data_IF_017384710831
#
_entry.id   IF_017384710831
#
_cell.length_a   1.000
_cell.length_b   1.000
_cell.length_c   1.000
_cell.angle_alpha   90.00
_cell.angle_beta   90.00
_cell.angle_gamma   90.00
#
_symmetry.space_group_name_H-M   'P 1'
#
loop_
_entity.id
_entity.type
_entity.pdbx_description
1 polymer ?
#
# COMPACT_ATOMS: atom_id res chain seq x y z
N UNK A 1 7.68 23.95 15.41
CA UNK A 1 6.45 25.03 15.54
C UNK A 1 6.75 26.20 14.82
N UNK A 2 8.28 26.68 15.33
CA UNK A 2 8.95 27.75 14.46
C UNK A 2 9.14 28.00 12.84
N UNK A 3 9.13 26.83 12.25
CA UNK A 3 8.94 26.12 10.87
C UNK A 3 7.83 26.71 10.09
N UNK A 4 6.85 25.63 11.13
CA UNK A 4 5.47 25.90 10.36
C UNK A 4 4.96 27.49 10.53
N UNK A 5 5.32 28.20 11.63
CA UNK A 5 4.85 29.46 11.67
C UNK A 5 5.55 30.34 10.03
N UNK A 6 6.87 29.89 9.81
CA UNK A 6 7.39 30.31 8.44
C UNK A 6 7.17 30.40 7.66
N UNK A 7 6.48 29.25 7.17
CA UNK A 7 5.67 29.00 6.20
C UNK A 7 4.31 29.61 5.82
N UNK A 8 3.49 29.40 7.09
CA UNK A 8 2.09 30.26 7.26
C UNK A 8 2.62 32.07 7.12
N UNK A 9 3.51 31.90 7.63
CA UNK A 9 4.40 33.98 7.43
C UNK A 9 4.36 33.99 5.97
N UNK A 10 5.19 32.88 5.18
CA UNK A 10 5.67 33.16 4.22
C UNK A 10 4.35 33.13 2.66
N UNK A 11 3.23 31.77 2.62
CA UNK A 11 2.30 31.72 2.20
C UNK A 11 0.95 33.00 2.38
N UNK A 12 1.18 33.87 3.53
CA UNK A 12 0.21 34.90 3.80
C UNK A 12 0.70 35.67 2.92
N UNK A 13 1.84 36.44 2.98
CA UNK A 13 2.90 37.36 2.39
C UNK A 13 2.87 37.07 1.05
N UNK A 14 2.83 35.77 0.36
CA UNK A 14 2.79 35.29 -1.14
C UNK A 14 0.70 35.78 -1.31
N UNK A 15 -0.12 35.48 -0.96
CA UNK A 15 -1.70 35.86 -0.61
C UNK A 15 -1.55 37.19 -0.70
N UNK A 16 -1.03 38.03 0.31
CA UNK A 16 -1.67 39.64 0.33
C UNK A 16 -0.34 40.08 -0.72
N UNK A 17 0.67 39.70 -0.98
CA UNK A 17 1.56 40.10 -1.90
C UNK A 17 1.22 40.25 -3.67
N UNK A 18 0.50 39.71 -3.93
CA UNK A 18 -0.28 39.35 -4.88
C UNK A 18 -0.88 40.73 -5.77
N UNK A 19 -1.20 41.48 -4.88
CA UNK A 19 -2.22 42.72 -5.44
C UNK A 19 -1.69 44.32 -5.58
N UNK A 20 -0.27 44.39 -5.31
CA UNK A 20 0.68 45.36 -5.81
C UNK A 20 1.06 45.20 -7.45
N UNK A 21 0.21 45.99 -8.54
CA UNK A 21 0.33 46.14 -9.81
C UNK A 21 1.68 47.37 -9.61
N UNK A 22 2.76 46.96 -10.00
CA UNK A 22 3.73 48.19 -10.60
C UNK A 22 3.30 49.09 -11.02
N UNK A 23 3.29 50.78 -10.99
CA UNK A 23 3.02 51.61 -11.47
C UNK A 23 3.38 51.47 -12.50
N UNK A 24 2.17 51.85 -13.60
CA UNK A 24 2.94 51.73 -15.36
C UNK A 24 3.62 52.49 -16.36
N UNK A 25 4.77 52.22 -15.92
CA UNK A 25 5.68 53.18 -16.65
C UNK A 25 5.54 53.57 -17.96
N UNK A 26 5.61 54.98 -18.51
CA UNK A 26 5.84 55.12 -19.70
C UNK A 26 6.36 53.80 -20.71
N UNK A 27 5.47 54.00 -21.97
CA UNK A 27 5.98 52.41 -22.86
C UNK A 27 7.13 52.60 -23.28
N UNK A 28 8.33 51.74 -22.92
CA UNK A 28 9.28 51.59 -23.23
C UNK A 28 9.02 51.05 -24.88
N UNK A 29 10.14 51.15 -25.92
CA UNK A 29 9.87 50.11 -27.47
C UNK A 29 9.41 49.09 -26.72
N UNK A 30 8.67 48.03 -27.28
CA UNK A 30 8.47 47.28 -27.42
C UNK A 30 9.39 46.22 -27.66
N UNK A 31 9.77 44.85 -26.90
CA UNK A 31 10.49 44.35 -27.22
C UNK A 31 10.38 43.23 -27.77
N UNK A 32 9.18 42.69 -27.98
CA UNK A 32 8.26 41.54 -28.81
C UNK A 32 7.39 42.07 -29.23
N UNK A 33 7.27 41.83 -31.10
CA UNK A 33 6.68 42.28 -31.82
C UNK A 33 4.81 42.20 -32.13
N UNK A 34 4.27 42.80 -31.85
CA UNK A 34 2.92 42.11 -31.93
C UNK A 34 2.22 41.23 -32.65
N UNK A 35 1.95 39.90 -31.47
CA UNK A 35 1.40 39.00 -32.54
C UNK A 35 -0.08 39.25 -32.58
N UNK A 36 -0.54 38.85 -34.02
CA UNK A 36 -2.24 38.70 -34.07
C UNK A 36 -2.81 38.09 -32.85
N UNK A 37 -3.68 38.13 -32.70
CA UNK A 37 -4.90 37.24 -31.91
C UNK A 37 -5.18 35.76 -32.19
N UNK A 38 -5.19 34.75 -31.92
CA UNK A 38 -5.14 33.42 -32.05
C UNK A 38 -6.23 32.98 -31.50
N UNK A 39 -8.15 33.29 -31.63
CA UNK A 39 -9.18 33.08 -30.77
C UNK A 39 -9.24 31.43 -30.85
N UNK A 40 -9.03 30.79 -31.95
CA UNK A 40 -9.42 29.30 -32.65
C UNK A 40 -8.44 28.84 -32.09
N UNK A 41 -7.16 28.96 -31.88
CA UNK A 41 -6.00 28.13 -30.66
C UNK A 41 -6.23 28.36 -29.71
N UNK A 42 -6.60 29.31 -29.07
CA UNK A 42 -7.01 29.23 -27.74
C UNK A 42 -8.29 28.27 -27.21
N UNK A 43 -9.35 28.12 -28.26
CA UNK A 43 -10.68 27.51 -28.00
C UNK A 43 -10.17 25.96 -28.23
N UNK A 44 -8.88 25.56 -28.94
CA UNK A 44 -8.64 24.21 -28.95
C UNK A 44 -7.95 24.01 -27.51
N UNK A 45 -6.92 24.76 -27.22
CA UNK A 45 -6.34 24.88 -26.19
C UNK A 45 -7.31 23.98 -24.78
N UNK A 46 -8.31 25.04 -24.53
CA UNK A 46 -9.70 24.93 -23.65
C UNK A 46 -10.35 23.70 -23.97
N UNK A 47 -10.04 23.25 -25.49
CA UNK A 47 -10.99 22.14 -25.51
C UNK A 47 -10.34 20.83 -24.92
N UNK A 48 -8.65 20.54 -25.84
CA UNK A 48 -7.54 19.61 -24.68
C UNK A 48 -7.44 19.76 -23.13
N UNK A 49 -7.23 21.49 -22.81
CA UNK A 49 -7.46 21.03 -21.01
C UNK A 49 -8.68 20.33 -20.68
N UNK A 50 -10.06 20.41 -21.13
CA UNK A 50 -11.15 19.82 -20.73
C UNK A 50 -11.38 18.39 -20.95
N UNK A 51 -10.49 17.43 -22.12
CA UNK A 51 -10.34 16.46 -22.37
C UNK A 51 -9.41 15.78 -21.12
N UNK A 52 -8.13 16.33 -20.69
CA UNK A 52 -7.82 16.21 -20.02
C UNK A 52 -8.05 16.13 -18.82
N UNK A 53 -8.85 17.15 -18.24
CA UNK A 53 -9.30 16.96 -17.28
C UNK A 53 -10.57 16.12 -16.97
N UNK A 54 -11.31 15.32 -18.13
CA UNK A 54 -12.34 14.45 -18.11
C UNK A 54 -11.71 13.16 -18.73
N UNK A 55 -10.56 12.63 -18.72
CA UNK A 55 -10.17 11.56 -18.98
C UNK A 55 -9.26 11.51 -17.65
N UNK A 56 -9.23 12.35 -16.94
CA UNK A 56 -7.79 12.37 -15.72
C UNK A 56 -9.17 11.73 -14.34
N UNK A 57 -10.70 12.16 -14.60
CA UNK A 57 -11.79 12.33 -13.67
C UNK A 57 -12.18 10.81 -13.83
N UNK A 58 -12.11 10.49 -15.27
CA UNK A 58 -12.47 9.16 -15.91
C UNK A 58 -11.98 7.55 -15.14
N UNK A 59 -10.27 7.97 -15.16
CA UNK A 59 -8.95 7.47 -14.55
C UNK A 59 -9.47 7.22 -12.89
N UNK A 60 -9.92 7.95 -12.25
CA UNK A 60 -9.91 7.72 -10.75
C UNK A 60 -11.41 7.48 -10.65
N UNK A 61 -12.56 7.63 -11.57
CA UNK A 61 -14.20 6.73 -11.37
C UNK A 61 -13.81 5.62 -12.08
N UNK A 62 -12.97 5.02 -12.66
CA UNK A 62 -12.96 2.72 -13.29
C UNK A 62 -11.72 2.66 -12.00
N UNK A 63 -10.89 3.38 -11.38
CA UNK A 63 -10.32 2.96 -10.09
C UNK A 63 -10.56 2.66 -9.00
N UNK A 64 -11.69 3.33 -8.76
CA UNK A 64 -13.09 3.72 -7.35
C UNK A 64 -14.02 2.30 -7.78
N UNK A 65 -14.49 2.30 -8.96
CA UNK A 65 -15.06 1.14 -9.32
C UNK A 65 -14.86 -0.14 -9.62
N UNK A 66 -15.06 -1.13 -8.88
CA UNK A 66 -14.19 -2.65 -9.14
C UNK A 66 -15.55 -3.50 -10.03
N UNK A 67 -16.44 -2.97 -10.46
CA UNK A 67 -17.32 -3.88 -11.13
C UNK A 67 -17.24 -3.71 -12.69
N UNK A 68 -16.18 -3.06 -13.07
CA UNK A 68 -15.88 -2.73 -14.38
C UNK A 68 -15.07 -3.76 -15.29
N UNK A 69 -16.04 -4.73 -16.56
CA UNK A 69 -15.14 -5.63 -16.67
C UNK A 69 -14.03 -4.76 -17.64
N UNK A 70 -13.17 -5.54 -17.81
CA UNK A 70 -11.38 -5.04 -18.49
C UNK A 70 -10.60 -3.79 -18.18
N UNK A 71 -11.08 -3.40 -16.75
CA UNK A 71 -10.56 -2.48 -15.48
C UNK A 71 -9.27 -1.97 -16.03
N UNK A 72 -7.97 -2.93 -16.25
CA UNK A 72 -6.94 -2.37 -16.26
C UNK A 72 -6.51 -1.46 -17.95
N UNK A 73 -7.28 -2.23 -18.68
CA UNK A 73 -7.06 -1.36 -20.11
C UNK A 73 -7.71 0.07 -20.01
N UNK A 74 -9.12 0.19 -19.67
CA UNK A 74 -9.56 1.66 -19.42
C UNK A 74 -8.82 2.58 -18.71
N UNK A 75 -8.08 1.86 -17.39
CA UNK A 75 -7.03 2.73 -16.66
C UNK A 75 -6.04 3.02 -17.22
N UNK A 76 -5.54 2.38 -18.09
CA UNK A 76 -4.68 2.74 -19.02
C UNK A 76 -4.60 3.88 -19.99
N UNK A 77 -5.91 3.29 -20.80
CA UNK A 77 -6.66 4.11 -21.58
C UNK A 77 -7.22 5.62 -21.15
N UNK A 78 -7.51 5.78 -20.24
CA UNK A 78 -8.14 7.02 -19.55
C UNK A 78 -6.53 8.03 -19.18
N UNK A 79 -5.95 7.37 -18.25
CA UNK A 79 -4.71 8.13 -17.69
C UNK A 79 -4.03 8.15 -19.17
N UNK A 80 -3.26 7.50 -20.39
CA UNK A 80 -3.20 7.74 -21.20
C UNK A 80 -3.32 8.72 -22.40
N UNK A 81 -4.80 9.39 -22.52
CA UNK A 81 -5.32 10.29 -23.00
C UNK A 81 -4.83 11.62 -22.55
N UNK A 82 -5.33 11.56 -21.15
CA UNK A 82 -5.18 12.54 -20.58
C UNK A 82 -3.81 12.97 -20.55
N UNK A 83 -2.72 12.46 -20.54
CA UNK A 83 -1.32 12.55 -20.85
C UNK A 83 -1.34 13.05 -22.43
N UNK A 84 -1.86 12.65 -23.13
CA UNK A 84 -1.63 12.88 -25.18
C UNK A 84 -2.28 14.55 -25.15
N UNK A 85 -3.51 14.66 -24.15
CA UNK A 85 -4.26 15.95 -24.79
C UNK A 85 -3.39 16.94 -23.94
N UNK A 86 -3.14 16.81 -22.54
CA UNK A 86 -2.15 17.73 -21.88
C UNK A 86 -0.65 18.36 -22.90
N UNK A 87 -0.11 17.13 -23.56
CA UNK A 87 1.05 17.46 -24.35
C UNK A 87 0.87 18.14 -25.70
N UNK A 88 -0.66 17.33 -26.49
CA UNK A 88 -1.01 18.31 -27.61
C UNK A 88 -1.17 19.87 -26.84
N UNK A 89 -1.68 20.28 -26.13
CA UNK A 89 -2.51 21.24 -25.24
C UNK A 89 -1.23 22.36 -25.07
N UNK A 90 -0.06 21.80 -24.41
CA UNK A 90 0.96 22.16 -24.60
C UNK A 90 2.03 23.01 -25.78
N UNK A 91 1.94 21.61 -26.58
CA UNK A 91 2.82 21.86 -27.97
C UNK A 91 1.49 23.39 -28.74
N UNK A 92 0.47 23.37 -28.98
CA UNK A 92 -0.48 24.50 -29.35
C UNK A 92 -0.33 25.49 -28.79
N UNK A 93 0.46 25.27 -27.03
CA UNK A 93 0.18 26.80 -26.71
C UNK A 93 1.65 27.34 -26.83
N UNK A 94 2.65 26.84 -26.96
CA UNK A 94 4.14 26.63 -27.64
C UNK A 94 4.07 27.24 -28.59
N UNK A 95 3.45 26.94 -30.00
CA UNK A 95 3.79 26.98 -31.52
C UNK A 95 2.50 28.17 -31.84
N UNK A 96 1.79 27.97 -31.96
CA UNK A 96 0.68 29.29 -32.18
C UNK A 96 0.64 30.46 -30.99
N UNK A 97 0.45 30.33 -29.76
CA UNK A 97 0.01 31.00 -28.88
C UNK A 97 0.77 32.30 -27.90
N UNK A 98 2.49 31.40 -27.88
CA UNK A 98 3.74 32.49 -27.70
C UNK A 98 4.01 33.07 -28.83
N UNK A 99 4.74 33.93 -28.69
CA UNK A 99 5.11 34.29 -29.76
C UNK A 99 6.69 34.22 -29.26
N UNK A 100 7.75 33.50 -29.94
CA UNK A 100 9.20 33.41 -30.02
C UNK A 100 9.61 34.47 -30.70
N UNK A 101 10.84 34.92 -30.12
CA UNK A 101 11.85 35.95 -30.41
C UNK A 101 13.38 35.32 -30.47
N UNK A 102 13.78 33.89 -31.48
CA UNK A 102 15.23 34.08 -31.68
C UNK A 102 16.56 35.07 -31.79
N UNK A 103 17.10 35.06 -30.88
CA UNK A 103 17.92 36.06 -30.19
C UNK A 103 18.74 34.64 -30.49
N UNK A 104 20.18 35.37 -31.07
CA UNK A 104 20.79 34.64 -31.69
C UNK A 104 22.32 34.97 -30.14
N UNK A 105 21.95 36.04 -29.76
CA UNK A 105 23.46 36.75 -28.56
C UNK A 105 23.25 36.01 -27.71
N UNK A 106 24.35 35.62 -27.21
CA UNK A 106 25.72 35.09 -25.97
C UNK A 106 24.63 36.04 -24.55
N UNK A 107 24.29 35.53 -23.70
CA UNK A 107 23.99 36.13 -22.97
C UNK A 107 24.47 36.56 -21.93
N UNK A 108 25.02 37.34 -21.27
CA UNK A 108 25.76 37.82 -20.19
C UNK A 108 24.96 37.33 -18.86
N UNK A 109 25.96 37.04 -17.74
CA UNK A 109 25.75 36.52 -16.61
C UNK A 109 25.13 37.69 -15.71
N UNK A 110 24.03 37.32 -15.18
CA UNK A 110 23.30 38.28 -14.47
C UNK A 110 23.28 39.15 -13.49
N UNK A 111 23.35 39.95 -13.33
CA UNK A 111 23.62 41.04 -12.05
C UNK A 111 22.66 42.23 -11.80
N UNK A 112 21.99 42.71 -12.68
CA UNK A 112 21.15 44.15 -12.72
C UNK A 112 20.08 44.08 -12.26
N UNK A 113 19.31 45.21 -11.42
CA UNK A 113 18.11 44.90 -11.25
C UNK A 113 16.78 45.55 -12.64
N UNK A 114 17.35 46.04 -13.63
CA UNK A 114 16.52 46.49 -14.68
C UNK A 114 16.34 45.01 -15.68
N UNK A 115 17.23 44.39 -15.54
CA UNK A 115 17.20 43.00 -16.40
C UNK A 115 16.00 42.10 -15.66
N UNK A 116 15.75 42.39 -14.92
CA UNK A 116 14.69 41.62 -13.94
C UNK A 116 13.08 41.87 -14.59
N UNK A 117 13.27 43.63 -14.63
CA UNK A 117 12.19 44.31 -15.16
C UNK A 117 11.85 44.27 -16.68
N UNK A 118 13.02 44.02 -17.29
CA UNK A 118 13.17 43.45 -18.96
C UNK A 118 12.48 41.84 -19.08
N UNK A 119 12.83 40.91 -18.58
CA UNK A 119 12.75 39.59 -18.36
C UNK A 119 11.20 39.90 -18.04
N UNK A 120 10.51 40.20 -17.10
CA UNK A 120 9.17 40.82 -16.98
C UNK A 120 8.29 41.09 -18.30
N UNK A 121 8.97 42.10 -18.62
CA UNK A 121 8.20 42.76 -19.33
C UNK A 121 8.41 41.70 -21.00
N UNK A 122 9.29 40.76 -21.09
CA UNK A 122 9.45 39.86 -21.82
C UNK A 122 8.16 38.92 -21.62
N UNK A 123 8.21 38.08 -20.54
CA UNK A 123 7.32 37.31 -20.25
C UNK A 123 6.12 37.89 -20.78
N UNK A 124 5.69 39.18 -20.01
CA UNK A 124 4.44 39.54 -20.31
C UNK A 124 4.14 39.94 -21.55
N UNK A 125 4.90 40.39 -22.50
CA UNK A 125 4.45 40.22 -24.17
C UNK A 125 4.54 39.48 -24.63
N UNK A 126 5.29 38.76 -24.60
CA UNK A 126 5.20 36.95 -25.27
C UNK A 126 4.21 36.67 -25.34
N UNK A 127 3.00 36.85 -24.07
CA UNK A 127 1.77 36.04 -24.01
C UNK A 127 0.54 37.06 -25.06
N UNK A 128 0.98 38.02 -26.08
CA UNK A 128 -0.19 39.33 -26.29
C UNK A 128 -0.69 38.13 -27.30
N UNK A 129 -0.50 37.36 -27.93
CA UNK A 129 -1.54 36.64 -28.92
C UNK A 129 -2.41 36.01 -27.89
N UNK A 130 -2.79 36.17 -26.69
CA UNK A 130 -3.69 35.47 -25.46
C UNK A 130 -4.44 36.34 -25.44
N UNK A 131 -5.90 36.41 -25.82
CA UNK A 131 -6.55 36.93 -25.59
C UNK A 131 -7.46 36.81 -24.14
N UNK A 132 -7.38 35.81 -24.08
CA UNK A 132 -8.65 34.52 -22.40
C UNK A 132 -7.00 33.94 -22.03
N UNK A 133 -6.06 34.85 -21.27
CA UNK A 133 -5.16 34.47 -20.42
C UNK A 133 -5.70 33.94 -19.21
N UNK A 134 -6.91 34.61 -18.79
CA UNK A 134 -7.62 34.01 -17.35
C UNK A 134 -7.94 32.75 -17.73
N UNK A 135 -9.03 32.41 -18.60
CA UNK A 135 -9.54 31.44 -18.74
C UNK A 135 -8.37 30.22 -19.23
N UNK A 136 -7.22 30.45 -19.55
CA UNK A 136 -6.44 29.71 -20.53
C UNK A 136 -5.99 28.96 -18.93
N UNK A 137 -5.53 29.84 -18.15
CA UNK A 137 -4.66 29.66 -16.72
C UNK A 137 -5.98 28.89 -15.55
N UNK A 138 -6.87 28.79 -15.97
CA UNK A 138 -8.12 28.43 -15.10
C UNK A 138 -8.18 26.74 -15.74
N UNK A 139 -8.02 27.18 -16.82
CA UNK A 139 -8.32 25.49 -17.57
C UNK A 139 -7.22 24.70 -17.44
N UNK A 140 -5.54 25.37 -17.68
CA UNK A 140 -4.58 24.59 -17.24
C UNK A 140 -4.95 23.71 -16.03
N UNK A 141 -4.76 25.37 -14.92
CA UNK A 141 -4.96 24.54 -13.51
C UNK A 141 -5.94 23.48 -13.19
N UNK A 142 -7.10 23.59 -13.69
CA UNK A 142 -7.93 22.59 -13.35
C UNK A 142 -7.98 21.43 -13.97
N UNK A 143 -6.99 20.95 -15.28
CA UNK A 143 -6.28 19.91 -15.82
C UNK A 143 -5.41 19.30 -15.15
N UNK A 144 -4.65 19.87 -14.83
CA UNK A 144 -3.01 19.95 -14.02
C UNK A 144 -3.82 19.66 -12.07
N UNK A 145 -5.21 20.09 -11.87
CA UNK A 145 -5.33 19.38 -10.52
C UNK A 145 -6.12 18.03 -10.44
N UNK A 146 -6.96 17.72 -12.05
CA UNK A 146 -7.88 16.88 -12.07
C UNK A 146 -6.38 15.75 -12.24
N UNK A 147 -5.36 15.51 -13.29
CA UNK A 147 -4.80 14.80 -13.39
C UNK A 147 -3.32 14.35 -12.17
N UNK A 148 -3.28 15.29 -11.36
CA UNK A 148 -3.14 15.38 -10.02
C UNK A 148 -3.19 14.68 -8.72
N UNK A 149 -4.49 14.52 -8.97
CA UNK A 149 -5.48 13.53 -8.03
C UNK A 149 -5.99 12.38 -8.48
N UNK A 150 -5.84 12.38 -10.05
CA UNK A 150 -5.57 10.85 -10.88
C UNK A 150 -4.58 10.26 -10.46
N UNK A 151 -3.51 10.83 -10.35
CA UNK A 151 -1.69 10.06 -9.91
C UNK A 151 -1.53 9.87 -8.49
N UNK A 152 -2.43 10.61 -7.34
CA UNK A 152 -2.33 10.06 -6.26
C UNK A 152 -3.76 9.39 -5.79
N UNK A 153 -4.42 9.01 -6.39
CA UNK A 153 -5.35 8.38 -6.35
C UNK A 153 -5.28 6.45 -5.47
N UNK A 154 -4.04 5.80 -6.54
CA UNK A 154 -3.89 4.73 -6.28
C UNK A 154 -3.13 4.51 -4.99
N UNK A 155 -2.40 5.74 -4.13
CA UNK A 155 -1.89 5.89 -3.15
C UNK A 155 -3.03 5.58 -1.69
N UNK A 156 -4.41 6.32 -2.03
CA UNK A 156 -5.59 5.59 -1.53
C UNK A 156 -5.55 4.42 -0.84
N UNK A 157 -5.31 3.38 -1.24
CA UNK A 157 -5.04 1.90 -1.71
C UNK A 157 -3.76 1.51 -1.10
N UNK A 158 -3.38 1.88 -0.33
CA UNK A 158 -2.55 1.41 0.88
C UNK A 158 -2.81 0.78 1.85
N UNK A 159 -4.26 1.43 2.09
CA UNK A 159 -5.05 0.82 3.48
C UNK A 159 -4.71 1.85 4.69
N UNK A 160 -5.26 1.81 5.85
CA UNK A 160 -4.90 2.43 7.02
C UNK A 160 -3.78 2.01 7.29
N UNK A 161 -2.66 2.68 7.21
CA UNK A 161 -1.66 2.76 7.46
C UNK A 161 -0.83 1.83 9.13
N UNK A 162 -1.77 2.11 10.15
CA UNK A 162 -2.01 1.77 11.53
C UNK A 162 -3.20 0.99 12.11
N UNK A 163 -3.82 0.07 11.46
CA UNK A 163 -4.80 -0.89 11.54
C UNK A 163 -4.33 -2.13 11.84
N UNK A 164 -4.07 -1.97 13.34
CA UNK A 164 -3.53 -3.26 13.87
C UNK A 164 -4.31 -4.44 14.29
N UNK A 165 -5.63 -3.57 15.03
CA UNK A 165 -6.62 -4.73 15.09
C UNK A 165 -6.58 -5.97 14.30
N UNK A 166 -6.64 -6.48 13.29
CA UNK A 166 -6.60 -8.08 12.79
C UNK A 166 -5.62 -8.32 13.04
N UNK A 167 -4.35 -8.36 13.37
CA UNK A 167 -2.97 -9.12 14.01
C UNK A 167 -3.58 -9.34 15.49
N UNK A 168 -4.30 -9.42 16.21
CA UNK A 168 -5.18 -9.43 17.56
C UNK A 168 -5.96 -10.34 17.50
N UNK A 169 -7.14 -10.35 16.31
CA UNK A 169 -8.42 -11.35 16.12
C UNK A 169 -8.50 -12.98 16.24
N UNK A 170 -8.25 -13.60 16.78
CA UNK A 170 -9.01 -14.73 16.49
C UNK A 170 -10.16 -15.42 16.40
N UNK A 171 -10.28 -16.74 15.46
CA UNK A 171 -11.60 -16.87 16.03
C UNK A 171 -11.77 -18.15 16.68
N UNK A 172 -10.56 -18.63 17.49
CA UNK A 172 -10.15 -19.41 18.21
C UNK A 172 -10.78 -19.69 19.37
N UNK A 173 -12.13 -20.02 20.29
CA UNK A 173 -12.15 -20.07 21.58
C UNK A 173 -12.20 -21.39 21.95
N UNK A 174 -12.14 -21.75 23.86
CA UNK A 174 -13.02 -22.73 24.30
C UNK A 174 -13.90 -23.25 23.58
N UNK A 175 -14.02 -24.73 23.42
CA UNK A 175 -15.01 -25.55 22.49
C UNK A 175 -14.87 -25.70 21.21
N UNK A 176 -14.23 -24.35 20.12
CA UNK A 176 -14.71 -24.74 19.10
C UNK A 176 -13.85 -25.68 18.41
N UNK A 177 -14.64 -26.58 17.56
CA UNK A 177 -13.58 -27.87 16.97
C UNK A 177 -12.91 -27.59 16.03
N UNK A 178 -12.05 -27.90 15.94
CA UNK A 178 -11.00 -27.87 14.56
C UNK A 178 -11.37 -28.83 13.59
N UNK A 179 -11.26 -28.32 12.21
CA UNK A 179 -12.15 -28.97 11.15
C UNK A 179 -11.19 -28.56 9.80
N UNK A 180 -10.97 -30.09 8.72
CA UNK A 180 -10.24 -30.09 7.58
C UNK A 180 -10.70 -29.34 6.72
N UNK A 181 -10.21 -28.86 5.15
CA UNK A 181 -10.42 -28.39 4.53
C UNK A 181 -11.71 -28.41 3.96
N UNK A 182 -11.94 -30.17 4.27
CA UNK A 182 -13.99 -30.17 3.51
C UNK A 182 -14.57 -29.49 4.94
N UNK A 183 -14.36 -29.12 6.01
CA UNK A 183 -15.32 -28.69 7.51
C UNK A 183 -15.64 -30.04 7.86
N UNK A 184 -14.68 -31.18 7.98
CA UNK A 184 -14.82 -32.41 8.66
C UNK A 184 -14.29 -32.20 9.74
N UNK A 185 -14.57 -32.58 11.23
CA UNK A 185 -14.23 -32.45 12.38
C UNK A 185 -13.05 -33.62 12.56
N UNK A 186 -11.78 -32.55 12.81
CA UNK A 186 -10.55 -33.42 13.14
C UNK A 186 -10.76 -34.98 14.26
N UNK A 187 -10.61 -36.14 14.59
CA UNK A 187 -10.20 -36.34 15.24
C UNK A 187 -8.98 -36.90 15.58
N UNK A 188 -8.82 -37.26 17.47
CA UNK A 188 -7.16 -37.65 17.47
C UNK A 188 -7.19 -38.44 17.12
N UNK A 189 -7.91 -39.67 17.05
CA UNK A 189 -6.89 -40.77 15.82
C UNK A 189 -6.90 -40.96 14.66
N UNK A 190 -7.08 -39.53 13.71
CA UNK A 190 -7.18 -39.40 12.73
C UNK A 190 -5.53 -38.76 12.61
N UNK A 191 -5.30 -38.16 13.79
CA UNK A 191 -3.84 -37.03 13.63
C UNK A 191 -2.55 -38.44 13.53
N UNK A 192 -2.08 -39.31 12.47
CA UNK A 192 -0.96 -39.83 12.97
C UNK A 192 0.40 -39.18 13.36
N UNK A 193 1.46 -39.66 13.42
CA UNK A 193 2.54 -39.42 13.64
C UNK A 193 3.42 -39.02 12.22
N UNK A 194 4.35 -38.57 12.38
CA UNK A 194 5.51 -38.16 11.03
C UNK A 194 4.77 -37.69 9.78
N UNK A 195 3.31 -36.64 10.13
CA UNK A 195 2.51 -36.16 9.24
C UNK A 195 2.32 -34.88 9.92
N UNK A 196 1.57 -34.11 9.18
CA UNK A 196 1.10 -32.79 9.81
C UNK A 196 -0.20 -32.44 8.71
N UNK A 197 -1.16 -31.99 9.94
CA UNK A 197 -2.43 -31.47 9.10
C UNK A 197 -2.68 -30.00 8.99
N UNK A 198 -3.10 -29.55 8.45
CA UNK A 198 -3.91 -27.85 8.60
C UNK A 198 -4.92 -28.08 9.06
N UNK A 199 -5.77 -27.45 9.89
CA UNK A 199 -7.03 -27.06 10.57
C UNK A 199 -7.15 -25.86 10.96
N UNK A 200 -8.73 -25.62 10.25
CA UNK A 200 -9.61 -24.29 10.86
C UNK A 200 -10.38 -24.33 11.72
N UNK A 201 -10.64 -23.51 12.53
CA UNK A 201 -11.72 -23.12 13.12
C UNK A 201 -13.11 -23.30 12.60
N UNK A 202 -14.09 -24.58 13.29
CA UNK A 202 -15.51 -24.86 12.53
C UNK A 202 -16.34 -23.45 12.86
N UNK A 203 -17.01 -23.16 11.50
CA UNK A 203 -18.08 -22.17 11.81
C UNK A 203 -17.20 -20.84 11.39
N UNK A 204 -15.89 -20.62 11.44
CA UNK A 204 -15.17 -19.14 11.39
C UNK A 204 -14.81 -18.96 9.69
N UNK A 205 -14.91 -17.67 9.22
CA UNK A 205 -13.73 -17.55 8.04
C UNK A 205 -12.54 -17.75 7.93
N UNK A 206 -12.29 -18.59 6.88
CA UNK A 206 -10.74 -19.36 7.13
C UNK A 206 -9.69 -18.22 6.35
N UNK A 207 -10.17 -17.25 5.48
CA UNK A 207 -9.53 -16.05 5.38
C UNK A 207 -8.71 -15.09 6.48
N UNK A 208 -9.29 -15.28 7.50
CA UNK A 208 -8.64 -14.87 8.64
C UNK A 208 -7.64 -15.08 9.09
N UNK A 209 -6.37 -14.03 9.21
CA UNK A 209 -5.17 -14.67 9.30
C UNK A 209 -4.93 -15.19 10.64
N UNK A 210 -6.01 -15.44 11.57
CA UNK A 210 -5.82 -16.12 12.88
C UNK A 210 -6.05 -17.38 12.71
N UNK A 211 -6.54 -17.85 11.81
CA UNK A 211 -7.51 -19.34 11.60
C UNK A 211 -6.99 -19.77 11.74
N UNK A 212 -6.08 -20.32 10.26
CA UNK A 212 -5.39 -21.85 10.42
C UNK A 212 -4.22 -22.25 11.11
N UNK A 213 -4.23 -23.36 11.35
CA UNK A 213 -3.37 -23.89 12.72
C UNK A 213 -2.45 -25.23 11.83
N UNK A 214 -1.38 -25.19 12.06
CA UNK A 214 -0.54 -26.86 12.10
C UNK A 214 -0.88 -27.45 12.81
N UNK A 215 -1.22 -28.91 12.85
CA UNK A 215 -1.65 -30.05 13.77
C UNK A 215 -1.04 -31.17 13.52
N UNK A 216 -0.09 -31.08 14.82
CA UNK A 216 1.00 -32.68 14.33
C UNK A 216 1.01 -33.50 15.58
N UNK A 217 0.91 -34.70 15.73
CA UNK A 217 1.55 -35.91 16.89
C UNK A 217 2.99 -36.32 17.08
N UNK A 218 3.61 -35.73 17.98
CA UNK A 218 4.61 -36.39 18.99
C UNK A 218 4.73 -37.20 19.59
N UNK A 219 5.22 -37.93 20.15
CA UNK A 219 5.50 -39.06 20.90
C UNK A 219 5.76 -38.05 22.76
N UNK A 220 4.81 -38.43 23.52
CA UNK A 220 4.46 -37.48 24.41
C UNK A 220 5.81 -37.22 25.39
N UNK A 221 6.72 -38.09 25.55
CA UNK A 221 8.20 -38.16 26.25
C UNK A 221 8.87 -37.16 25.64
N UNK A 222 8.18 -37.15 24.48
CA UNK A 222 9.46 -35.93 23.41
C UNK A 222 8.97 -34.37 23.85
N UNK A 223 7.79 -34.25 24.37
CA UNK A 223 6.85 -33.12 24.68
C UNK A 223 7.65 -31.95 25.77
N UNK A 224 8.31 -31.50 25.72
CA UNK A 224 9.17 -30.36 26.73
C UNK A 224 8.58 -28.75 26.39
N UNK A 225 7.08 -28.65 26.00
CA UNK A 225 6.62 -27.65 26.87
C UNK A 225 7.03 -26.65 27.19
N UNK A 226 6.66 -24.94 27.27
CA UNK A 226 6.69 -23.63 28.46
C UNK A 226 6.33 -24.29 29.31
N UNK A 227 6.45 -23.81 30.36
CA UNK A 227 5.20 -23.96 31.68
C UNK A 227 3.76 -23.24 31.79
N UNK A 228 3.14 -23.91 32.30
CA UNK A 228 1.96 -23.55 32.02
C UNK A 228 1.34 -24.41 31.34
N UNK A 229 2.00 -24.99 30.06
CA UNK A 229 0.89 -25.33 28.47
C UNK A 229 1.12 -27.10 28.74
N UNK A 230 1.02 -27.61 29.81
CA UNK A 230 1.75 -28.96 30.39
C UNK A 230 0.05 -30.10 29.85
N UNK A 231 -0.95 -29.27 29.85
CA UNK A 231 -2.27 -30.26 29.32
C UNK A 231 -2.47 -29.93 27.89
N UNK A 232 -1.86 -29.26 27.05
CA UNK A 232 -2.51 -28.30 25.88
C UNK A 232 -1.86 -29.32 24.61
N UNK A 233 -1.35 -30.70 25.18
CA UNK A 233 -1.20 -31.31 23.91
C UNK A 233 -2.12 -32.96 24.52
N UNK A 234 -2.78 -33.09 24.33
CA UNK A 234 -3.66 -34.44 25.08
C UNK A 234 -3.21 -35.49 23.64
N UNK A 235 -2.79 -36.82 24.21
CA UNK A 235 -2.09 -37.82 23.53
C UNK A 235 -0.71 -37.11 22.77
N UNK A 236 -0.61 -36.30 22.76
CA UNK A 236 0.92 -35.83 21.76
C UNK A 236 0.61 -34.99 21.06
N UNK A 237 -0.80 -34.85 20.86
CA UNK A 237 -1.08 -33.71 19.89
C UNK A 237 -0.44 -32.31 20.00
N UNK A 238 -0.19 -31.31 18.76
CA UNK A 238 0.19 -30.10 19.53
C UNK A 238 -0.59 -29.43 18.28
N UNK A 239 -0.93 -28.20 18.29
CA UNK A 239 -1.51 -26.98 17.16
C UNK A 239 -0.67 -25.99 17.51
N UNK A 240 -0.21 -25.21 15.90
CA UNK A 240 0.07 -23.73 16.39
C UNK A 240 -0.40 -23.34 15.18
N UNK A 241 0.16 -21.77 15.28
CA UNK A 241 -0.69 -21.37 14.23
C UNK A 241 0.32 -21.49 12.54
N UNK A 242 -0.40 -21.24 11.80
CA UNK A 242 0.36 -21.41 10.42
C UNK A 242 1.15 -20.80 9.87
N UNK A 243 0.98 -19.44 10.43
CA UNK A 243 1.27 -18.18 9.54
C UNK A 243 2.90 -17.82 10.75
N UNK A 244 3.64 -17.84 9.92
CA UNK A 244 5.20 -17.90 10.30
C UNK A 244 5.35 -16.46 10.75
N UNK A 245 6.01 -16.10 11.88
CA UNK A 245 6.21 -14.74 12.63
C UNK A 245 7.53 -14.24 12.30
N UNK A 246 8.16 -14.36 10.78
CA UNK A 246 8.92 -13.43 9.93
C UNK A 246 7.92 -12.36 9.73
N UNK A 247 6.95 -12.84 7.96
CA UNK A 247 6.62 -11.94 7.05
C UNK A 247 5.60 -12.61 6.82
N UNK A 248 4.74 -13.43 7.56
CA UNK A 248 3.60 -14.09 7.44
C UNK A 248 3.07 -14.91 6.34
N UNK A 249 4.13 -15.35 5.64
CA UNK A 249 4.05 -16.98 4.76
C UNK A 249 3.19 -18.13 5.42
N UNK A 250 2.80 -18.87 4.98
CA UNK A 250 2.40 -19.92 5.60
C UNK A 250 3.02 -21.20 5.49
N UNK A 251 3.83 -21.57 7.27
CA UNK A 251 4.45 -22.42 7.42
C UNK A 251 3.25 -24.25 6.93
N UNK A 252 4.25 -24.78 5.60
CA UNK A 252 3.46 -25.96 4.92
C UNK A 252 4.56 -27.12 4.60
N UNK A 253 5.48 -27.22 5.53
CA UNK A 253 6.60 -28.12 5.66
C UNK A 253 6.65 -28.82 6.95
N UNK A 254 6.61 -29.82 6.70
CA UNK A 254 7.05 -30.83 8.34
C UNK A 254 8.53 -31.35 7.65
N UNK A 255 9.97 -30.99 8.25
CA UNK A 255 10.93 -32.29 8.23
C UNK A 255 10.45 -33.62 9.33
N UNK A 256 10.35 -34.38 8.26
CA UNK A 256 10.53 -35.55 9.19
C UNK A 256 11.55 -36.79 8.98
N UNK A 257 12.20 -36.58 9.98
CA UNK A 257 13.94 -37.79 10.15
C UNK A 257 13.76 -39.14 9.56
N UNK A 258 14.19 -39.15 8.65
CA UNK A 258 14.58 -40.81 8.20
C UNK A 258 15.38 -41.70 8.82
N UNK A 259 15.96 -40.96 9.79
CA UNK A 259 17.48 -41.42 10.05
C UNK A 259 17.64 -40.65 11.48
N UNK A 260 16.66 -41.28 12.32
CA UNK A 260 17.04 -40.55 14.01
C UNK A 260 17.91 -40.26 14.54
N UNK A 261 18.79 -40.56 14.36
CA UNK A 261 20.25 -41.03 15.11
C UNK A 261 21.13 -39.64 14.58
N UNK A 262 21.50 -39.03 13.06
CA UNK A 262 22.22 -38.67 12.55
C UNK A 262 21.57 -37.27 12.13
N UNK A 263 19.92 -37.07 11.95
CA UNK A 263 19.40 -36.10 11.04
C UNK A 263 18.44 -35.18 12.56
N UNK A 264 18.32 -34.21 11.98
CA UNK A 264 17.96 -33.16 12.90
C UNK A 264 16.43 -33.44 13.59
N UNK A 265 15.77 -33.28 14.41
CA UNK A 265 14.46 -33.86 14.94
C UNK A 265 13.46 -33.25 14.22
N UNK A 266 12.63 -33.38 14.78
CA UNK A 266 11.08 -32.97 13.33
C UNK A 266 11.01 -31.31 13.97
N UNK A 267 10.27 -30.81 12.63
CA UNK A 267 10.29 -29.17 12.71
C UNK A 267 9.18 -28.97 11.71
N UNK A 268 8.39 -27.47 12.40
CA UNK A 268 7.86 -27.20 10.96
C UNK A 268 8.39 -26.07 10.43
N UNK A 269 8.38 -26.09 8.96
CA UNK A 269 9.35 -25.10 8.03
C UNK A 269 8.63 -24.20 7.60
N UNK A 270 8.92 -23.15 7.44
CA UNK A 270 8.02 -22.09 6.52
C UNK A 270 9.15 -22.08 5.32
N UNK A 271 8.28 -22.07 3.87
CA UNK A 271 9.07 -22.63 2.38
C UNK A 271 9.72 -21.21 2.05
N UNK A 272 9.12 -20.24 2.45
CA UNK A 272 9.55 -18.97 2.31
C UNK A 272 11.03 -18.37 2.60
N UNK A 273 11.44 -18.81 3.68
CA UNK A 273 12.46 -18.26 4.46
C UNK A 273 13.38 -19.47 5.46
N UNK A 274 12.90 -20.27 5.18
CA UNK A 274 13.27 -22.01 5.81
C UNK A 274 13.40 -21.28 7.70
N UNK A 275 12.41 -20.45 7.58
CA UNK A 275 12.30 -20.22 9.21
C UNK A 275 11.43 -21.15 10.03
N UNK A 276 12.27 -22.40 10.63
CA UNK A 276 12.41 -24.21 11.32
C UNK A 276 12.13 -24.00 12.75
N UNK A 277 10.87 -24.56 13.26
CA UNK A 277 10.49 -24.25 14.57
C UNK A 277 10.36 -25.36 15.24
N UNK A 278 10.31 -26.03 16.31
CA UNK A 278 10.72 -26.99 17.07
C UNK A 278 9.10 -27.46 17.64
N UNK A 279 8.24 -28.25 17.43
CA UNK A 279 7.20 -28.57 18.06
C UNK A 279 6.98 -28.94 18.98
N UNK A 280 8.26 -29.92 19.60
CA UNK A 280 7.89 -30.27 20.79
C UNK A 280 8.39 -29.40 21.75
N UNK A 281 8.76 -28.12 21.54
CA UNK A 281 9.42 -26.85 22.22
C UNK A 281 8.19 -25.49 22.01
N UNK A 282 7.39 -25.99 22.27
CA UNK A 282 6.41 -24.91 22.00
C UNK A 282 6.61 -23.91 20.49
N UNK A 283 6.94 -24.44 19.73
CA UNK A 283 7.23 -23.84 18.22
C UNK A 283 8.57 -23.06 18.76
N UNK A 284 9.55 -23.22 19.39
CA UNK A 284 10.72 -22.30 19.37
C UNK A 284 11.64 -22.29 18.13
N UNK A 285 12.38 -21.06 17.92
CA UNK A 285 12.70 -21.10 16.81
C UNK A 285 14.13 -21.61 16.63
N UNK A 286 14.12 -22.67 15.89
CA UNK A 286 15.66 -23.41 15.48
C UNK A 286 16.61 -22.81 14.50
N UNK A 287 16.16 -22.13 13.45
CA UNK A 287 16.61 -21.69 12.43
C UNK A 287 15.98 -20.63 11.64
N UNK A 288 16.97 -19.67 11.16
CA UNK A 288 16.01 -19.10 9.75
C UNK A 288 15.32 -17.30 10.48
N UNK A 289 14.99 -16.87 9.77
CA UNK A 289 14.63 -15.25 10.30
C UNK A 289 13.71 -14.82 11.26
N UNK A 290 12.70 -15.70 11.59
CA UNK A 290 11.58 -15.76 12.54
C UNK A 290 12.25 -15.11 13.40
N UNK A 291 11.59 -13.91 14.64
CA UNK A 291 11.89 -13.63 15.62
C UNK A 291 11.10 -13.54 16.89
N UNK A 292 10.24 -15.25 16.82
CA UNK A 292 9.81 -15.62 17.67
C UNK A 292 8.79 -16.82 17.48
N UNK A 293 8.74 -17.45 18.60
CA UNK A 293 7.74 -18.44 18.22
C UNK A 293 6.56 -18.54 17.80
N UNK A 294 6.54 -19.73 17.19
CA UNK A 294 4.79 -19.90 16.58
C UNK A 294 3.47 -19.77 17.76
N UNK A 295 2.35 -18.66 17.93
CA UNK A 295 1.51 -19.32 18.87
C UNK A 295 0.93 -20.62 18.99
N UNK A 296 1.07 -21.26 20.23
CA UNK A 296 0.21 -22.18 20.46
C UNK A 296 -1.05 -22.27 20.43
N UNK A 297 -1.76 -23.29 19.81
CA UNK A 297 -3.27 -23.37 20.52
C UNK A 297 -3.63 -24.66 21.49
N UNK A 298 -4.40 -24.09 23.11
CA UNK A 298 -4.16 -25.20 23.80
C UNK A 298 -5.27 -26.16 22.93
N UNK A 299 -5.52 -27.43 23.09
CA UNK A 299 -6.23 -28.29 22.79
C UNK A 299 -7.20 -29.52 23.93
N UNK A 300 -7.85 -30.06 23.74
CA UNK A 300 -8.82 -31.16 24.37
C UNK A 300 -9.10 -31.71 23.24
N UNK A 301 -9.76 -33.23 23.80
CA UNK A 301 -10.27 -34.04 23.19
C UNK A 301 -11.98 -34.11 23.65
N UNK A 302 -12.52 -33.82 23.00
CA UNK A 302 -13.84 -33.74 22.96
C UNK A 302 -14.86 -34.90 23.35
N UNK A 303 -16.10 -35.31 23.64
CA UNK A 303 -16.73 -36.42 23.80
C UNK A 303 -17.10 -37.65 22.61
N UNK A 304 -16.81 -37.04 21.38
CA UNK A 304 -16.94 -37.92 20.02
C UNK A 304 -15.47 -38.13 19.67
N UNK A 305 -14.66 -37.70 20.63
CA UNK A 305 -12.90 -38.17 19.96
C UNK A 305 -12.22 -36.69 18.62
N UNK A 306 -13.18 -36.12 18.98
CA UNK A 306 -13.05 -34.53 18.01
C UNK A 306 -11.62 -33.60 18.77
N UNK A 307 -11.28 -33.42 17.74
CA UNK A 307 -10.09 -32.15 18.66
C UNK A 307 -10.97 -31.19 18.85
N UNK A 308 -10.84 -30.07 19.95
CA UNK A 308 -11.35 -28.49 20.13
C UNK A 308 -10.56 -27.81 21.01
N UNK A 309 -10.54 -26.73 20.35
CA UNK A 309 -9.52 -25.70 21.08
C UNK A 309 -9.73 -25.50 22.62
N UNK A 310 -9.00 -25.64 23.89
CA UNK A 310 -9.32 -25.63 24.79
C UNK A 310 -9.58 -23.74 25.33
N UNK A 311 -9.13 -23.28 24.36
CA UNK A 311 -8.52 -21.18 24.45
C UNK A 311 -8.47 -20.96 23.69
N UNK A 312 -8.08 -19.50 23.52
CA UNK A 312 -6.95 -19.14 22.53
C UNK A 312 -5.70 -19.36 22.34
N UNK A 313 -4.85 -18.97 21.03
CA UNK A 313 -3.61 -18.67 20.93
C UNK A 313 -2.61 -18.11 21.67
N UNK A 314 -1.25 -18.71 22.37
CA UNK A 314 -0.83 -18.30 23.29
C UNK A 314 -0.29 -16.94 23.08
N UNK A 315 -0.14 -16.26 21.55
CA UNK A 315 0.07 -15.06 21.32
C UNK A 315 -0.37 -14.65 19.91
N UNK A 316 0.17 -13.18 19.70
CA UNK A 316 -0.74 -12.58 18.39
C UNK A 316 -0.19 -13.30 17.23
N UNK A 317 -0.81 -13.57 16.11
CA UNK A 317 -0.49 -14.12 14.73
C UNK A 317 -0.01 -13.27 13.48
N UNK A 318 1.14 -13.92 13.28
CA UNK A 318 1.67 -13.48 11.87
C UNK A 318 3.04 -12.55 12.06
N UNK A 319 3.65 -11.99 11.28
CA UNK A 319 5.11 -11.26 11.64
C UNK A 319 5.13 -10.76 12.68
N UNK A 320 6.09 -10.20 13.47
CA UNK A 320 6.35 -9.41 14.55
C UNK A 320 6.27 -7.67 14.16
N UNK A 321 6.24 -6.83 14.73
CA UNK A 321 5.75 -5.56 14.52
C UNK A 321 6.01 -4.31 16.33
N UNK A 322 5.58 -3.88 15.97
CA UNK A 322 6.27 -2.52 16.82
C UNK A 322 5.19 -2.85 18.13
N UNK A 323 3.71 -3.28 18.04
CA UNK A 323 2.94 -4.04 19.11
C UNK A 323 2.98 -4.91 19.48
N UNK A 324 3.79 -6.07 18.87
CA UNK A 324 3.12 -7.32 18.97
C UNK A 324 3.30 -7.81 20.51
N UNK A 325 3.74 -7.48 21.57
CA UNK A 325 4.05 -8.06 22.70
C UNK A 325 3.05 -6.79 23.41
N UNK A 326 2.26 -6.41 22.46
CA UNK A 326 1.53 -5.03 24.22
C UNK A 326 0.39 -5.63 24.17
N UNK A 327 -0.40 -6.73 23.90
CA UNK A 327 -1.54 -7.37 24.22
C UNK A 327 -1.79 -8.93 23.54
N UNK A 328 -2.66 -9.73 24.45
CA UNK A 328 -3.18 -10.95 23.68
C UNK A 328 -3.83 -11.07 22.91
N UNK A 329 -3.89 -12.38 22.12
CA UNK A 329 -4.90 -12.27 20.83
C UNK A 329 -6.72 -12.21 21.53
N UNK A 330 -7.35 -11.57 21.48
CA UNK A 330 -8.90 -11.14 21.27
C UNK A 330 -9.44 -12.24 20.94
#
# INVERSE_FOLDING_TARGET
MRALWRYLVAAVVLLLGRGRRPPRVERAERIVPAGEPSPRAELLVLALFGATAACAVAFVVVYAVESIPHQTQFLGLSLGLAFAFLAAALIVIASRLVVTEELEEDYPVPAHPAEQEALGQLVEESGDRMTRKRLLLVGGGAAGAALGAALVTPALSLGPAFEIAPFFRTPWRRGVRLVDEDGRPLHAHDVLEETFYTAYPEGADREQLGAPIVVVRLRPAELHLPAGRDGWAPHGIVAYSKICTHAGCAVALYRKPTFPTVEPRPALVCPCHYSTFDPARGAKVLFGPAGRPLPQLPLFVGPSGELRAAGNLSGPVGPAWWGVRNRRPS
#
